data_IF_261286288927
#
_entry.id   IF_261286288927
#
_cell.length_a   1.000
_cell.length_b   1.000
_cell.length_c   1.000
_cell.angle_alpha   90.00
_cell.angle_beta   90.00
_cell.angle_gamma   90.00
#
_symmetry.space_group_name_H-M   'P 1'
#
loop_
_entity.id
_entity.type
_entity.pdbx_description
1 polymer ?
#
# COMPACT_ATOMS: atom_id res chain seq x y z
N UNK A 1 -51.16 15.27 18.64
CA UNK A 1 -50.03 14.80 19.14
C UNK A 1 -49.57 13.38 19.08
N UNK A 2 -50.13 12.37 19.37
CA UNK A 2 -49.31 10.87 19.24
C UNK A 2 -49.67 10.32 17.78
N UNK A 3 -50.87 10.86 17.29
CA UNK A 3 -51.80 10.12 15.88
C UNK A 3 -50.66 10.71 14.94
N UNK A 4 -50.44 12.37 15.24
CA UNK A 4 -49.58 13.07 14.15
C UNK A 4 -48.25 12.76 14.36
N UNK A 5 -47.77 12.59 14.85
CA UNK A 5 -46.57 11.81 15.37
C UNK A 5 -46.22 10.61 14.77
N UNK A 6 -46.83 9.72 14.59
CA UNK A 6 -47.45 8.45 14.28
C UNK A 6 -47.16 8.52 12.70
N UNK A 7 -48.05 9.81 12.24
CA UNK A 7 -47.84 9.93 10.79
C UNK A 7 -46.80 10.33 10.20
N UNK A 8 -46.26 10.83 10.79
CA UNK A 8 -44.83 11.98 10.37
C UNK A 8 -43.88 10.87 10.40
N UNK A 9 -43.39 9.81 11.34
CA UNK A 9 -42.71 8.60 11.40
C UNK A 9 -43.26 7.72 10.08
N UNK A 10 -44.09 7.79 9.62
CA UNK A 10 -44.92 6.68 8.75
C UNK A 10 -44.19 7.61 7.70
N UNK A 11 -44.38 8.43 7.32
CA UNK A 11 -44.26 9.41 6.15
C UNK A 11 -42.47 9.24 5.86
N UNK A 12 -41.86 9.74 6.76
CA UNK A 12 -40.05 9.77 7.32
C UNK A 12 -39.82 8.46 6.78
N UNK A 13 -40.30 6.81 7.27
CA UNK A 13 -39.72 5.85 7.21
C UNK A 13 -40.31 5.06 5.23
N UNK A 14 -41.39 5.92 4.38
CA UNK A 14 -41.35 5.73 3.13
C UNK A 14 -40.50 6.28 2.58
N UNK A 15 -40.44 7.52 2.91
CA UNK A 15 -39.47 8.41 2.13
C UNK A 15 -37.85 7.89 2.33
N UNK A 16 -37.75 7.61 3.29
CA UNK A 16 -35.99 6.50 3.53
C UNK A 16 -36.32 5.06 2.74
N UNK A 17 -37.29 4.70 2.98
CA UNK A 17 -37.12 3.29 1.59
C UNK A 17 -37.15 3.50 0.38
N UNK A 18 -37.93 4.55 0.13
CA UNK A 18 -37.50 5.13 -1.54
C UNK A 18 -36.17 5.49 -1.71
N UNK A 19 -36.04 6.42 -0.75
CA UNK A 19 -34.14 6.69 -1.18
C UNK A 19 -33.11 5.42 -1.05
N UNK A 20 -33.34 4.56 -0.41
CA UNK A 20 -32.88 3.25 -0.26
C UNK A 20 -32.77 2.45 -1.99
N UNK A 21 -34.15 2.44 -2.21
CA UNK A 21 -34.65 1.53 -3.84
C UNK A 21 -33.83 2.48 -4.78
N UNK A 22 -33.82 3.82 -5.16
CA UNK A 22 -33.02 5.00 -5.54
C UNK A 22 -31.88 4.56 -6.00
N UNK A 23 -31.17 4.39 -4.17
CA UNK A 23 -29.26 4.53 -4.45
C UNK A 23 -29.05 2.64 -5.26
N UNK A 24 -30.16 1.66 -4.20
CA UNK A 24 -29.90 -0.12 -5.02
C UNK A 24 -29.68 0.27 -6.83
N UNK A 25 -30.84 0.76 -7.03
CA UNK A 25 -30.81 1.28 -8.52
C UNK A 25 -29.79 1.85 -9.15
N UNK A 26 -29.36 3.02 -8.98
CA UNK A 26 -27.69 3.31 -9.07
C UNK A 26 -26.70 2.36 -8.86
N UNK A 27 -27.09 1.85 -7.86
CA UNK A 27 -25.59 0.88 -7.54
C UNK A 27 -25.38 -0.14 -8.83
N UNK A 28 -26.72 -1.08 -9.03
CA UNK A 28 -26.89 -1.40 -10.28
C UNK A 28 -26.21 -0.94 -11.30
N UNK A 29 -26.81 0.00 -11.65
CA UNK A 29 -26.47 0.68 -12.82
C UNK A 29 -24.92 0.69 -13.19
N UNK A 30 -24.29 1.57 -11.72
CA UNK A 30 -22.75 1.82 -12.12
C UNK A 30 -21.82 0.21 -11.69
N UNK A 31 -22.93 -1.20 -11.14
CA UNK A 31 -22.42 -2.55 -11.75
C UNK A 31 -22.51 -2.57 -13.44
N UNK A 32 -23.51 -2.36 -14.01
CA UNK A 32 -23.34 -2.63 -14.85
C UNK A 32 -22.40 -1.70 -15.83
N UNK A 33 -22.95 -0.52 -16.06
CA UNK A 33 -21.40 -0.08 -16.14
C UNK A 33 -20.18 -0.35 -16.60
N UNK A 34 -19.31 -0.68 -15.17
CA UNK A 34 -18.39 -1.53 -14.67
C UNK A 34 -18.01 -2.60 -15.25
N UNK A 35 -19.06 -3.48 -15.37
CA UNK A 35 -19.47 -4.68 -16.29
C UNK A 35 -19.04 -4.60 -17.99
N UNK A 36 -20.15 -4.22 -18.10
CA UNK A 36 -20.14 -2.97 -19.26
C UNK A 36 -18.75 -2.39 -20.04
N UNK A 37 -17.72 -2.09 -19.15
CA UNK A 37 -16.76 -1.62 -19.48
C UNK A 37 -15.64 -3.01 -19.90
N UNK A 38 -16.04 -3.73 -19.78
CA UNK A 38 -14.91 -5.06 -20.11
C UNK A 38 -14.87 -4.88 -21.48
N UNK A 39 -15.13 -4.45 -22.80
CA UNK A 39 -14.70 -4.63 -24.16
C UNK A 39 -14.71 -3.17 -24.45
N UNK A 40 -14.54 -1.86 -24.09
CA UNK A 40 -13.96 -0.79 -24.89
C UNK A 40 -13.42 0.15 -24.06
N UNK A 41 -12.44 0.11 -23.38
CA UNK A 41 -11.51 0.84 -23.27
C UNK A 41 -10.29 0.35 -24.55
N UNK A 42 -10.43 1.06 -24.93
CA UNK A 42 -8.74 1.94 -26.10
C UNK A 42 -7.88 1.48 -25.25
N UNK A 43 -7.39 0.40 -25.96
CA UNK A 43 -6.42 -0.25 -25.39
C UNK A 43 -5.14 1.04 -25.35
N UNK A 44 -4.90 1.46 -23.92
CA UNK A 44 -3.93 2.73 -24.02
C UNK A 44 -2.63 1.68 -24.02
N UNK A 45 -1.94 2.37 -25.33
CA UNK A 45 -0.75 2.29 -25.79
C UNK A 45 -0.09 1.41 -24.38
N UNK A 46 0.55 0.19 -24.57
CA UNK A 46 0.77 -0.37 -23.69
C UNK A 46 2.38 -0.15 -23.46
N UNK A 47 2.45 1.27 -23.09
CA UNK A 47 3.15 2.14 -22.14
C UNK A 47 3.71 1.11 -21.01
N UNK A 48 4.80 0.42 -21.45
CA UNK A 48 5.77 -0.36 -20.19
C UNK A 48 5.58 0.81 -19.12
N UNK A 49 5.21 0.62 -18.23
CA UNK A 49 5.67 1.48 -17.04
C UNK A 49 7.16 1.32 -16.87
N UNK A 50 7.63 1.96 -16.56
CA UNK A 50 9.33 2.11 -16.01
C UNK A 50 9.08 1.39 -14.85
N UNK A 51 10.37 -0.04 -14.71
CA UNK A 51 10.14 -0.24 -13.44
C UNK A 51 11.42 0.88 -12.70
N UNK A 52 11.31 0.74 -11.15
CA UNK A 52 12.04 1.14 -10.38
C UNK A 52 13.57 1.17 -10.39
N UNK A 53 14.20 1.90 -10.10
CA UNK A 53 15.55 1.00 -9.62
C UNK A 53 16.57 0.64 -8.64
N UNK A 54 16.71 -0.89 -8.54
CA UNK A 54 16.91 -1.42 -7.33
C UNK A 54 17.65 -0.81 -6.72
N UNK A 55 17.64 -1.00 -5.16
CA UNK A 55 18.29 -0.63 -4.58
C UNK A 55 19.38 -1.84 -3.42
N UNK A 56 20.79 -1.37 -3.35
CA UNK A 56 21.63 -2.49 -3.09
C UNK A 56 21.97 -1.92 -1.51
N UNK A 57 21.55 -0.71 -1.25
CA UNK A 57 21.94 -0.42 0.32
C UNK A 57 23.41 0.09 0.47
N UNK A 58 23.38 0.93 -1.27
CA UNK A 58 24.51 2.14 -0.55
C UNK A 58 24.60 2.89 0.41
N UNK A 59 25.40 3.38 0.98
CA UNK A 59 25.74 4.40 1.74
C UNK A 59 25.42 5.85 1.66
N UNK A 60 24.66 6.00 0.65
CA UNK A 60 24.42 7.06 -0.53
C UNK A 60 22.82 7.47 0.46
N UNK A 61 22.47 8.73 0.78
CA UNK A 61 21.16 8.82 1.50
C UNK A 61 20.41 9.84 0.82
N UNK A 62 21.46 10.23 -0.48
CA UNK A 62 20.58 10.44 -1.78
C UNK A 62 20.32 9.28 -2.86
N UNK A 63 20.67 8.09 -2.76
CA UNK A 63 20.38 7.14 -3.61
C UNK A 63 19.19 6.48 -3.28
N UNK A 64 19.04 6.70 -1.60
CA UNK A 64 18.04 5.84 -0.21
C UNK A 64 16.63 6.91 -1.36
N UNK A 65 17.08 8.12 -0.90
CA UNK A 65 15.89 8.79 -0.97
C UNK A 65 15.32 8.88 -2.52
N UNK A 66 16.72 8.87 -3.67
CA UNK A 66 15.77 8.64 -5.08
C UNK A 66 15.18 7.23 -5.02
N UNK A 67 15.32 6.15 -4.51
CA UNK A 67 14.48 5.27 -4.48
C UNK A 67 13.85 4.94 -4.09
N UNK A 68 13.31 5.94 -2.69
CA UNK A 68 12.03 5.78 -2.16
C UNK A 68 10.92 7.05 -2.87
N UNK A 69 11.46 7.69 -3.44
CA UNK A 69 10.51 8.48 -4.46
C UNK A 69 9.96 7.80 -5.28
N UNK A 70 10.68 7.04 -6.25
CA UNK A 70 10.87 6.14 -7.50
C UNK A 70 9.35 5.14 -7.01
N UNK A 71 10.09 4.30 -6.01
CA UNK A 71 8.91 3.64 -5.38
C UNK A 71 6.94 4.02 -5.05
N UNK A 72 7.45 5.51 -4.64
CA UNK A 72 6.14 6.12 -4.65
C UNK A 72 5.74 6.89 -5.81
N UNK A 73 6.63 6.92 -6.57
CA UNK A 73 5.90 7.30 -8.19
C UNK A 73 5.04 6.00 -8.67
N UNK A 74 6.19 5.09 -8.89
CA UNK A 74 5.69 3.71 -9.14
C UNK A 74 4.50 3.08 -8.41
N UNK A 75 4.23 3.32 -6.72
CA UNK A 75 2.88 2.79 -6.54
C UNK A 75 1.69 3.63 -7.20
N UNK A 76 1.80 5.07 -7.44
CA UNK A 76 1.09 5.83 -8.24
C UNK A 76 0.30 4.75 -9.10
N UNK A 77 1.60 5.23 -10.27
CA UNK A 77 1.50 4.49 -11.73
C UNK A 77 0.99 3.49 -11.92
N UNK A 78 1.29 2.52 -11.06
CA UNK A 78 0.62 1.06 -11.26
C UNK A 78 -0.20 1.05 -10.04
N UNK A 79 -1.15 1.86 -9.59
CA UNK A 79 -1.91 1.90 -8.84
C UNK A 79 -2.06 0.51 -7.74
N UNK A 80 -0.65 0.51 -6.91
CA UNK A 80 -0.60 -0.60 -5.52
C UNK A 80 -0.90 -0.19 -5.12
N UNK A 81 -2.08 -1.47 -3.81
CA UNK A 81 -2.76 -1.07 -2.85
C UNK A 81 -1.43 -0.78 -1.47
N UNK A 82 -1.66 -0.22 -0.91
CA UNK A 82 -0.90 0.10 0.57
C UNK A 82 -0.66 -1.66 1.12
N UNK A 83 -1.60 -2.59 1.16
CA UNK A 83 -0.67 -3.98 1.99
C UNK A 83 0.46 -4.57 1.13
N UNK A 84 0.27 -3.99 -0.08
CA UNK A 84 1.27 -4.95 -0.93
C UNK A 84 2.78 -3.48 -1.17
N UNK A 85 3.01 -2.41 -1.12
CA UNK A 85 3.71 -1.71 -0.73
C UNK A 85 5.07 -2.23 -0.40
N UNK A 86 4.91 -2.80 0.51
CA UNK A 86 6.20 -3.76 1.38
C UNK A 86 6.79 -4.58 0.77
N UNK A 87 5.82 -5.45 0.30
CA UNK A 87 6.16 -6.73 -0.42
C UNK A 87 6.78 -6.45 -1.85
N UNK A 88 6.22 -5.23 -2.60
CA UNK A 88 6.81 -4.99 -3.94
C UNK A 88 8.40 -4.75 -3.81
N UNK A 89 8.28 -3.58 -2.54
CA UNK A 89 9.17 -2.77 -2.66
C UNK A 89 10.59 -3.91 -2.43
N UNK A 90 9.72 -4.75 -1.11
CA UNK A 90 11.64 -5.90 -1.10
C UNK A 90 11.88 -6.43 -2.23
N UNK A 91 11.07 -7.01 -2.95
CA UNK A 91 11.20 -7.03 -4.87
C UNK A 91 12.68 -6.41 -5.10
N UNK A 92 12.35 -4.77 -5.08
CA UNK A 92 13.47 -4.27 -5.79
C UNK A 92 14.73 -4.19 -4.81
N UNK A 93 15.08 -4.69 -3.46
CA UNK A 93 16.25 -4.43 -2.66
C UNK A 93 16.84 -5.75 -3.48
N UNK A 94 18.40 -5.02 -3.15
CA UNK A 94 19.17 -5.49 -3.89
C UNK A 94 20.59 -5.84 -2.80
N UNK A 95 21.45 -6.86 -2.85
CA UNK A 95 22.83 -6.48 -2.33
C UNK A 95 22.65 -6.73 -0.47
N UNK A 96 22.90 -5.66 -0.10
CA UNK A 96 23.23 -5.59 1.83
C UNK A 96 21.58 -4.51 2.05
N UNK A 97 21.12 -4.34 1.28
CA UNK A 97 19.42 -4.27 1.70
C UNK A 97 18.86 -5.50 1.62
N UNK A 98 19.02 -5.76 0.19
CA UNK A 98 18.11 -7.56 0.43
C UNK A 98 18.91 -8.38 1.78
N UNK A 99 19.67 -8.61 2.12
CA UNK A 99 20.39 -8.79 3.26
C UNK A 99 19.84 -8.38 4.45
N UNK A 100 19.67 -7.29 4.87
CA UNK A 100 19.31 -6.76 5.48
C UNK A 100 17.69 -7.35 5.66
N UNK A 101 16.93 -6.99 4.66
CA UNK A 101 15.50 -7.51 4.63
C UNK A 101 15.29 -8.77 5.21
N UNK A 102 16.24 -9.49 4.58
CA UNK A 102 15.85 -11.33 5.15
C UNK A 102 15.83 -11.20 6.70
N UNK A 103 17.64 -10.95 7.41
CA UNK A 103 17.51 -10.93 8.59
C UNK A 103 16.33 -10.28 9.39
N UNK A 104 16.06 -8.91 8.64
CA UNK A 104 14.71 -8.42 9.73
C UNK A 104 13.55 -9.09 9.40
N UNK A 105 13.08 -9.83 8.31
CA UNK A 105 12.25 -10.91 8.13
C UNK A 105 11.98 -12.15 9.78
N UNK A 106 13.23 -12.41 9.83
CA UNK A 106 13.54 -13.73 10.38
C UNK A 106 13.56 -13.30 11.76
N UNK A 107 14.18 -11.69 12.44
CA UNK A 107 13.68 -11.27 13.48
C UNK A 107 12.51 -11.10 13.91
N UNK A 108 11.50 -10.49 12.90
CA UNK A 108 10.22 -10.69 13.08
C UNK A 108 9.45 -11.89 13.42
N UNK A 109 9.53 -13.10 12.78
CA UNK A 109 9.33 -14.44 13.12
C UNK A 109 9.72 -14.57 14.20
N UNK A 110 11.40 -14.76 14.79
CA UNK A 110 11.79 -15.17 15.89
C UNK A 110 12.06 -14.37 16.98
N UNK A 111 11.19 -13.73 17.39
CA UNK A 111 10.69 -12.80 18.77
C UNK A 111 12.34 -11.72 18.74
N UNK A 112 11.94 -10.60 18.19
CA UNK A 112 12.82 -9.65 18.53
C UNK A 112 12.14 -8.72 18.81
N UNK A 113 10.81 -8.50 19.64
CA UNK A 113 10.00 -7.64 20.19
C UNK A 113 10.18 -6.24 19.56
N UNK A 114 10.51 -5.94 18.20
CA UNK A 114 10.54 -5.00 17.39
C UNK A 114 9.27 -5.08 16.36
N UNK A 115 8.22 -3.95 15.83
CA UNK A 115 7.26 -4.02 15.42
C UNK A 115 7.77 -4.51 13.99
N UNK A 116 6.74 -5.51 13.52
CA UNK A 116 6.62 -5.68 12.05
C UNK A 116 6.57 -4.65 11.46
N UNK A 117 7.25 -4.65 10.35
CA UNK A 117 7.29 -4.10 8.87
C UNK A 117 5.80 -4.11 8.07
N UNK A 118 4.69 -4.20 8.33
CA UNK A 118 3.61 -4.25 7.44
C UNK A 118 3.29 -2.60 6.43
N UNK A 119 3.96 -1.62 6.99
CA UNK A 119 3.35 -0.47 6.69
C UNK A 119 4.16 -0.27 6.19
N UNK A 120 4.16 0.73 4.74
CA UNK A 120 5.68 1.38 4.03
C UNK A 120 5.69 2.69 5.02
N UNK A 121 5.19 3.07 5.88
CA UNK A 121 5.98 3.95 6.63
C UNK A 121 6.94 3.57 7.35
N UNK A 122 6.73 2.51 8.02
CA UNK A 122 7.54 1.68 9.04
C UNK A 122 8.81 0.90 8.18
N UNK A 123 8.90 0.63 6.88
CA UNK A 123 9.51 -0.12 5.98
C UNK A 123 10.69 1.50 5.75
N UNK A 124 10.10 2.20 5.24
CA UNK A 124 11.16 3.71 5.00
C UNK A 124 11.63 4.34 6.26
N UNK A 125 11.08 4.19 7.54
CA UNK A 125 12.03 4.11 8.62
C UNK A 125 13.25 3.90 9.45
N UNK A 126 12.57 2.31 8.76
CA UNK A 126 13.74 0.88 9.18
C UNK A 126 14.99 1.23 8.07
N UNK A 127 14.43 1.09 6.96
CA UNK A 127 15.69 1.40 5.43
C UNK A 127 16.39 2.88 6.20
N UNK A 128 15.72 3.90 6.31
CA UNK A 128 16.81 5.03 6.66
C UNK A 128 17.84 4.24 7.76
N UNK A 129 17.01 4.31 8.41
CA UNK A 129 18.04 3.81 10.05
C UNK A 129 19.09 2.65 9.64
N UNK A 130 18.66 1.89 8.53
CA UNK A 130 19.61 0.72 8.46
C UNK A 130 21.00 1.68 7.46
N UNK A 131 20.78 1.91 6.76
CA UNK A 131 21.42 2.53 5.74
C UNK A 131 22.28 3.66 6.00
N UNK A 132 22.05 4.20 7.59
CA UNK A 132 22.88 5.38 8.41
C UNK A 132 23.52 4.34 9.60
N UNK A 133 22.93 3.03 9.63
CA UNK A 133 23.77 2.47 11.00
C UNK A 133 24.58 0.94 10.31
N UNK A 134 24.90 1.08 9.39
CA UNK A 134 26.21 0.17 8.69
C UNK A 134 27.84 0.35 9.30
N UNK A 135 27.95 1.59 10.22
CA UNK A 135 28.61 1.60 11.23
C UNK A 135 28.99 1.01 12.80
N UNK A 136 29.57 -0.48 12.53
CA UNK A 136 29.72 -0.84 13.86
C UNK A 136 31.16 -1.52 12.97
N UNK A 137 32.04 -2.40 12.34
CA UNK A 137 32.62 -3.00 12.17
C UNK A 137 33.48 -3.26 13.52
N UNK A 138 32.77 -4.56 14.41
CA UNK A 138 33.66 -4.71 15.66
C UNK A 138 32.94 -5.20 16.69
N UNK A 139 32.23 -6.37 16.47
CA UNK A 139 32.24 -7.38 17.74
C UNK A 139 31.38 -8.83 17.21
N UNK A 140 32.42 -9.32 16.61
CA UNK A 140 32.66 -10.24 16.48
C UNK A 140 33.34 -10.76 18.10
N UNK A 141 32.39 -11.23 18.71
CA UNK A 141 32.26 -12.36 20.26
C UNK A 141 33.59 -13.26 19.24
N UNK A 142 35.02 -13.25 19.55
CA UNK A 142 35.62 -14.30 19.62
C UNK A 142 35.50 -15.23 20.47
N UNK A 143 35.10 -16.78 20.64
CA UNK A 143 35.03 -17.35 21.72
C UNK A 143 36.35 -17.20 22.79
#
# INVERSE_FOLDING_TARGET
>A
RFIELASDVGRLMETFKSAVEDLQAEIMVMKRAIRGQGVAAETPSKMKLPEPKSFAGTRSAKDLENFLWDMVQYFKAARIPKGEKVTITSMYLTGDAKLWWRTRMDDDENHSGRAKIELWETLKKELKINSFLATQPGLRVTS
#
